data_IF_739958809018
#
_entry.id   IF_739958809018
#
_cell.length_a   1.000
_cell.length_b   1.000
_cell.length_c   1.000
_cell.angle_alpha   90.00
_cell.angle_beta   90.00
_cell.angle_gamma   90.00
#
_symmetry.space_group_name_H-M   'P 1'
#
loop_
_entity.id
_entity.type
_entity.pdbx_description
1 polymer ?
#
# COMPACT_ATOMS: atom_id res chain seq x y z
N UNK A 1 37.31 28.54 27.38
CA UNK A 1 35.69 28.90 27.27
C UNK A 1 35.12 29.01 26.45
N UNK A 2 35.31 29.45 24.95
CA UNK A 2 35.00 29.05 23.91
C UNK A 2 34.52 27.84 23.10
N UNK A 3 35.37 26.47 23.67
CA UNK A 3 34.52 25.32 23.14
C UNK A 3 33.19 25.04 24.15
N UNK A 4 33.52 25.80 25.78
CA UNK A 4 32.39 25.26 26.58
C UNK A 4 31.11 25.61 25.79
N UNK A 5 31.35 27.05 25.66
CA UNK A 5 30.17 28.34 24.93
C UNK A 5 29.49 27.46 23.96
N UNK A 6 30.27 26.98 22.90
CA UNK A 6 29.82 26.50 21.52
C UNK A 6 28.90 24.94 21.85
N UNK A 7 29.24 24.31 22.95
CA UNK A 7 28.90 23.09 22.96
C UNK A 7 27.64 23.70 23.50
N UNK A 8 27.46 24.19 24.52
CA UNK A 8 25.83 25.02 25.38
C UNK A 8 25.21 25.24 24.19
N UNK A 9 25.69 26.16 23.21
CA UNK A 9 24.79 26.77 21.75
C UNK A 9 24.14 25.68 21.24
N UNK A 10 25.16 24.54 21.09
CA UNK A 10 24.82 23.47 20.18
C UNK A 10 23.30 22.66 21.06
N UNK A 11 23.57 22.62 22.74
CA UNK A 11 22.63 21.52 23.25
C UNK A 11 21.69 22.85 23.60
N UNK A 12 21.37 23.90 23.37
CA UNK A 12 20.12 24.44 23.88
C UNK A 12 19.72 24.15 21.86
N UNK A 13 20.48 24.28 21.20
CA UNK A 13 19.82 24.14 19.69
C UNK A 13 18.64 23.24 19.86
N UNK A 14 19.36 22.08 19.74
CA UNK A 14 19.59 20.68 19.93
C UNK A 14 18.04 20.13 20.78
N UNK A 15 18.06 21.05 22.23
CA UNK A 15 16.26 20.99 23.20
C UNK A 15 15.63 22.00 22.24
N UNK A 16 15.62 23.09 21.75
CA UNK A 16 14.91 23.94 21.24
C UNK A 16 14.23 22.98 20.24
N UNK A 17 15.28 22.51 19.12
CA UNK A 17 14.74 21.64 17.91
C UNK A 17 13.78 20.82 18.33
N UNK A 18 14.10 19.95 19.93
CA UNK A 18 13.17 19.00 19.93
C UNK A 18 11.75 19.45 20.81
N UNK A 19 11.92 21.04 21.32
CA UNK A 19 10.68 20.97 22.20
C UNK A 19 9.74 21.70 20.99
N UNK A 20 10.30 22.11 19.90
CA UNK A 20 9.53 22.19 18.85
C UNK A 20 9.35 21.16 17.92
N UNK A 21 9.93 19.97 18.03
CA UNK A 21 9.54 18.59 17.63
C UNK A 21 8.40 18.04 18.29
N UNK A 22 8.09 18.32 19.40
CA UNK A 22 7.12 17.52 20.42
C UNK A 22 6.09 18.71 20.19
N UNK A 23 6.09 20.08 20.20
CA UNK A 23 4.65 21.20 19.67
C UNK A 23 4.26 20.28 18.27
N UNK A 24 4.72 20.24 16.94
CA UNK A 24 4.32 19.57 15.84
C UNK A 24 4.11 18.61 16.10
N UNK A 25 4.39 17.54 16.50
CA UNK A 25 3.66 16.52 16.92
C UNK A 25 2.50 16.45 17.44
N UNK A 26 2.41 17.27 18.73
CA UNK A 26 1.54 17.13 18.80
C UNK A 26 0.35 18.05 18.31
N UNK A 27 0.50 18.82 17.68
CA UNK A 27 -0.06 19.94 16.75
C UNK A 27 -1.20 18.60 15.51
N UNK A 28 -0.10 17.98 14.65
CA UNK A 28 -0.25 17.09 13.72
C UNK A 28 -1.02 15.98 14.18
N UNK A 29 -1.06 15.59 15.73
CA UNK A 29 -2.11 14.62 15.91
C UNK A 29 -3.71 15.49 16.02
N UNK A 30 -3.81 16.67 15.62
CA UNK A 30 -4.74 17.45 15.76
C UNK A 30 -5.65 17.69 13.91
N UNK A 31 -4.64 17.50 13.33
CA UNK A 31 -4.81 17.24 11.93
C UNK A 31 -6.29 16.75 11.28
N UNK A 32 -7.03 17.11 10.83
CA UNK A 32 -8.15 16.49 10.36
C UNK A 32 -8.22 16.42 8.15
N UNK A 33 -9.05 15.90 7.69
CA UNK A 33 -9.16 16.14 6.27
C UNK A 33 -9.56 17.65 5.96
N UNK A 34 -9.49 18.10 6.07
CA UNK A 34 -9.69 19.56 5.83
C UNK A 34 -7.85 20.01 5.61
N UNK A 35 -7.29 19.80 6.73
CA UNK A 35 -5.45 20.07 6.60
C UNK A 35 -5.05 19.12 5.81
N UNK A 36 -5.49 17.88 5.22
CA UNK A 36 -4.82 16.87 4.38
C UNK A 36 -5.59 17.61 3.03
N UNK A 37 -6.75 18.74 2.72
CA UNK A 37 -7.30 19.32 1.79
C UNK A 37 -6.30 20.30 1.18
N UNK A 38 -5.61 21.49 2.34
CA UNK A 38 -5.20 22.69 2.04
C UNK A 38 -3.56 22.31 1.51
N UNK A 39 -2.72 21.19 2.58
CA UNK A 39 -1.73 20.22 1.84
C UNK A 39 -1.58 19.67 0.37
N UNK A 40 -2.63 19.27 0.06
CA UNK A 40 -2.88 18.68 -1.35
C UNK A 40 -2.66 19.66 -2.28
N UNK A 41 -3.52 20.83 -1.95
CA UNK A 41 -3.70 22.12 -2.64
C UNK A 41 -2.86 22.97 -3.23
N UNK A 42 -1.68 23.20 -1.83
CA UNK A 42 -0.02 23.57 -2.20
C UNK A 42 0.68 22.46 -2.83
N UNK A 43 0.47 21.33 -3.19
CA UNK A 43 1.42 20.44 -3.50
C UNK A 43 0.86 19.24 -4.35
N UNK A 44 -0.26 20.18 -5.70
CA UNK A 44 0.07 19.39 -6.56
C UNK A 44 0.43 18.69 -7.40
N UNK A 45 1.66 19.52 -7.71
CA UNK A 45 2.78 18.31 -8.94
C UNK A 45 2.89 17.21 -8.25
N UNK A 46 2.92 16.99 -7.03
CA UNK A 46 2.93 15.40 -6.16
C UNK A 46 1.56 14.88 -6.11
N UNK A 47 0.83 14.41 -6.81
CA UNK A 47 -0.56 14.07 -6.41
C UNK A 47 -1.09 13.82 -7.69
N UNK A 48 -1.90 12.57 -7.78
CA UNK A 48 -3.06 12.54 -8.44
C UNK A 48 -4.02 11.86 -8.01
N UNK A 49 -5.63 12.72 -8.72
CA UNK A 49 -7.02 11.93 -8.01
C UNK A 49 -8.13 12.03 -9.19
N UNK A 50 -8.43 10.76 -8.98
CA UNK A 50 -9.76 10.66 -9.88
C UNK A 50 -10.76 10.09 -9.27
N UNK A 51 -12.03 10.50 -9.51
CA UNK A 51 -13.37 10.50 -8.65
C UNK A 51 -14.40 9.80 -10.32
N UNK A 52 -14.49 8.44 -9.93
CA UNK A 52 -15.79 8.22 -10.87
C UNK A 52 -16.62 8.16 -10.11
N UNK A 53 -18.39 8.58 -10.61
CA UNK A 53 -19.42 8.46 -10.23
C UNK A 53 -20.47 7.71 -11.25
N UNK A 54 -21.12 6.45 -11.13
CA UNK A 54 -21.97 6.01 -11.56
C UNK A 54 -21.30 5.84 -13.17
N UNK A 55 -20.31 5.51 -13.26
CA UNK A 55 -19.55 5.14 -14.68
C UNK A 55 -18.49 6.51 -15.40
N UNK A 56 -18.71 7.38 -14.72
CA UNK A 56 -18.71 8.65 -15.13
C UNK A 56 -17.31 9.50 -14.69
N UNK A 57 -16.20 9.50 -15.06
CA UNK A 57 -14.75 10.64 -14.47
C UNK A 57 -15.24 12.00 -14.35
N UNK A 58 -15.79 12.45 -12.74
CA UNK A 58 -16.47 13.42 -12.21
C UNK A 58 -15.53 14.41 -11.82
N UNK A 59 -14.05 13.71 -11.87
CA UNK A 59 -12.67 14.76 -11.04
C UNK A 59 -11.56 13.98 -11.90
N UNK A 60 -11.01 14.27 -12.58
CA UNK A 60 -9.81 14.13 -13.16
C UNK A 60 -8.65 15.11 -12.66
N UNK A 61 -7.56 14.69 -12.16
CA UNK A 61 -6.02 15.39 -12.04
C UNK A 61 -5.10 14.38 -12.09
N UNK A 62 -4.03 14.86 -12.87
CA UNK A 62 -2.95 13.99 -13.16
C UNK A 62 -3.21 12.46 -13.24
N UNK A 63 -4.42 12.06 -13.79
CA UNK A 63 -4.81 10.76 -13.29
C UNK A 63 -4.14 10.04 -14.44
N UNK A 64 -3.15 9.84 -15.44
CA UNK A 64 -2.07 9.37 -15.88
C UNK A 64 -0.65 9.36 -15.30
N UNK A 65 -0.69 10.08 -14.61
CA UNK A 65 0.86 10.43 -14.08
C UNK A 65 0.91 8.80 -13.06
N UNK A 66 2.16 8.02 -13.31
CA UNK A 66 2.55 6.79 -12.57
C UNK A 66 2.80 6.96 -11.12
N UNK A 67 2.55 6.31 -10.11
CA UNK A 67 2.54 6.03 -8.77
C UNK A 67 3.49 4.86 -8.57
N UNK A 68 4.50 4.97 -8.09
CA UNK A 68 4.43 3.19 -6.96
C UNK A 68 3.27 2.98 -6.19
N UNK A 69 2.94 1.86 -6.27
CA UNK A 69 1.46 1.59 -5.56
C UNK A 69 1.25 0.95 -4.64
N UNK A 70 2.71 0.99 -3.59
CA UNK A 70 3.02 0.20 -2.42
C UNK A 70 1.92 -0.75 -2.29
N UNK A 71 1.31 -1.05 -1.42
CA UNK A 71 0.38 -1.58 -0.57
C UNK A 71 -0.93 -2.14 -1.82
N UNK A 72 -1.44 -1.12 -2.42
CA UNK A 72 -2.60 -0.96 -3.07
C UNK A 72 -2.12 -1.78 -4.76
N UNK A 73 -0.93 -2.68 -4.26
CA UNK A 73 -0.97 -3.67 -5.65
C UNK A 73 -1.85 -4.67 -5.23
N UNK A 74 -2.11 -4.81 -4.05
CA UNK A 74 -3.02 -6.28 -3.02
C UNK A 74 -3.89 -6.40 -3.72
N UNK A 75 -4.92 -5.24 -4.51
CA UNK A 75 -6.11 -5.19 -4.72
C UNK A 75 -5.85 -6.62 -6.26
N UNK A 76 -5.38 -6.55 -6.86
CA UNK A 76 -4.69 -6.89 -8.05
C UNK A 76 -4.52 -8.68 -7.88
N UNK A 77 -4.12 -8.77 -6.53
CA UNK A 77 -3.80 -9.98 -5.85
C UNK A 77 -4.87 -11.20 -4.99
N UNK A 78 -6.13 -9.35 -4.68
CA UNK A 78 -6.93 -10.14 -3.94
C UNK A 78 -8.23 -10.69 -5.02
N UNK A 79 -8.22 -9.57 -6.22
CA UNK A 79 -9.29 -10.20 -7.52
C UNK A 79 -8.52 -11.55 -8.04
N UNK A 80 -7.39 -11.68 -8.14
CA UNK A 80 -6.88 -13.37 -8.58
C UNK A 80 -7.42 -14.14 -7.86
N UNK A 81 -7.42 -14.20 -6.33
CA UNK A 81 -7.77 -14.80 -5.25
C UNK A 81 -9.18 -15.53 -4.84
N UNK A 82 -9.40 -14.68 -5.12
CA UNK A 82 -10.99 -14.76 -5.51
C UNK A 82 -11.40 -15.59 -6.59
N UNK A 83 -11.18 -15.25 -8.07
CA UNK A 83 -11.25 -15.86 -9.09
C UNK A 83 -10.55 -17.33 -9.00
N UNK A 84 -10.00 -17.67 -8.41
CA UNK A 84 -9.00 -19.11 -8.04
C UNK A 84 -10.30 -19.60 -7.01
N UNK A 85 -10.56 -19.14 -5.95
CA UNK A 85 -11.60 -19.51 -4.76
C UNK A 85 -12.75 -20.13 -5.57
N UNK A 86 -13.20 -19.58 -6.21
CA UNK A 86 -14.72 -19.43 -7.31
C UNK A 86 -14.85 -20.49 -8.22
N UNK A 87 -13.71 -20.34 -8.75
CA UNK A 87 -13.05 -21.72 -9.84
C UNK A 87 -12.85 -23.05 -9.30
N UNK A 88 -13.01 -23.24 -7.93
CA UNK A 88 -12.69 -24.29 -6.93
C UNK A 88 -10.87 -24.81 -7.41
N UNK A 89 -10.08 -23.57 -7.88
CA UNK A 89 -8.78 -24.30 -8.07
C UNK A 89 -7.90 -24.00 -6.86
N UNK A 90 -8.59 -23.21 -5.85
CA UNK A 90 -8.68 -22.82 -4.01
C UNK A 90 -9.19 -23.02 -3.04
N UNK A 91 -8.99 -23.34 -2.16
CA UNK A 91 -10.32 -23.46 -0.90
C UNK A 91 -10.24 -22.72 0.24
N UNK A 92 -10.78 -21.97 0.69
CA UNK A 92 -10.81 -21.20 1.41
C UNK A 92 -10.73 -21.61 3.17
N UNK A 93 -10.66 -23.23 2.84
CA UNK A 93 -10.80 -23.58 4.31
C UNK A 93 -9.37 -24.73 4.44
N UNK A 94 -8.76 -24.26 2.96
CA UNK A 94 -7.61 -24.79 2.93
C UNK A 94 -6.72 -24.22 4.48
N UNK A 95 -5.76 -25.13 5.03
CA UNK A 95 -5.35 -24.85 6.30
C UNK A 95 -3.74 -24.55 6.12
N UNK A 96 -2.92 -24.07 6.58
CA UNK A 96 -1.85 -23.35 6.36
C UNK A 96 -1.19 -23.44 7.65
N UNK A 97 0.21 -23.75 8.03
CA UNK A 97 1.03 -23.87 8.92
C UNK A 97 1.10 -22.21 8.98
N UNK A 98 0.90 -21.30 10.25
CA UNK A 98 1.51 -20.18 9.93
C UNK A 98 3.07 -20.21 10.57
N UNK A 99 3.59 -21.36 10.66
CA UNK A 99 5.22 -20.94 10.80
C UNK A 99 5.71 -21.30 9.41
N UNK A 100 4.62 -21.91 8.17
CA UNK A 100 4.99 -21.41 6.53
C UNK A 100 5.23 -19.88 6.23
N UNK A 101 4.30 -19.94 6.82
CA UNK A 101 4.41 -17.78 6.04
C UNK A 101 5.13 -17.23 6.89
N UNK A 102 5.71 -17.15 8.49
CA UNK A 102 6.37 -16.49 8.89
C UNK A 102 7.65 -16.91 8.32
N UNK A 103 7.81 -17.48 7.32
CA UNK A 103 9.12 -17.59 6.23
C UNK A 103 8.99 -16.23 6.00
N UNK A 104 8.07 -15.87 5.32
CA UNK A 104 7.40 -14.56 4.67
C UNK A 104 8.44 -12.75 5.52
N UNK A 105 8.47 -13.39 6.79
CA UNK A 105 8.07 -12.36 7.73
C UNK A 105 9.31 -11.72 7.96
N UNK A 106 9.76 -10.31 7.97
CA UNK A 106 10.74 -10.00 8.40
C UNK A 106 10.90 -8.28 8.99
N UNK A 107 11.41 -8.74 10.45
CA UNK A 107 10.60 -7.84 11.35
C UNK A 107 10.82 -5.96 11.60
N UNK A 108 9.75 -5.36 11.65
CA UNK A 108 9.37 -3.99 11.25
C UNK A 108 9.95 -3.74 10.24
N UNK A 109 9.29 -3.92 9.03
CA UNK A 109 9.64 -3.60 7.61
C UNK A 109 7.95 -3.66 7.05
N UNK A 110 7.17 -4.29 7.72
CA UNK A 110 5.63 -4.27 7.25
C UNK A 110 5.05 -2.94 7.98
N UNK A 111 4.85 -2.22 8.78
CA UNK A 111 4.41 -1.24 9.84
C UNK A 111 3.93 -2.15 11.23
N UNK A 112 3.87 -3.75 11.52
CA UNK A 112 3.78 -4.26 12.08
C UNK A 112 2.09 -4.46 11.64
N UNK A 113 1.93 -5.06 10.21
CA UNK A 113 0.95 -5.68 9.79
C UNK A 113 1.33 -7.09 10.02
N UNK A 114 2.06 -7.44 10.21
CA UNK A 114 2.10 -9.07 9.90
C UNK A 114 2.17 -9.43 11.80
N UNK A 115 2.31 -8.87 12.76
CA UNK A 115 2.34 -8.86 14.27
C UNK A 115 1.20 -8.69 14.56
N UNK A 116 0.19 -7.63 14.05
CA UNK A 116 -1.09 -7.59 14.74
C UNK A 116 -2.26 -8.03 13.83
N UNK A 117 -1.67 -8.88 12.38
CA UNK A 117 -2.85 -9.81 12.01
C UNK A 117 -2.51 -11.12 12.87
N UNK A 118 -1.51 -11.90 13.26
CA UNK A 118 -1.16 -13.06 13.94
C UNK A 118 -2.00 -13.21 15.19
N UNK A 119 -2.32 -11.22 16.31
CA UNK A 119 -3.03 -11.49 17.39
C UNK A 119 -4.44 -11.52 16.58
N UNK A 120 -5.24 -11.20 15.81
CA UNK A 120 -6.40 -11.04 15.42
C UNK A 120 -6.77 -12.31 15.22
N UNK A 121 -5.73 -13.51 14.76
CA UNK A 121 -6.01 -14.90 14.58
C UNK A 121 -5.46 -15.41 15.97
N UNK A 122 -5.00 -15.36 17.25
CA UNK A 122 -5.10 -15.46 18.59
C UNK A 122 -3.52 -16.40 18.04
N UNK A 123 -2.81 -15.94 17.40
CA UNK A 123 -1.44 -16.60 17.04
C UNK A 123 -1.81 -18.22 16.93
N UNK A 124 -2.96 -18.57 16.16
CA UNK A 124 -3.18 -19.95 16.21
C UNK A 124 -1.94 -20.73 15.01
N UNK A 125 -1.39 -22.11 15.28
CA UNK A 125 -0.37 -22.25 14.35
C UNK A 125 -0.63 -22.86 13.56
N UNK A 126 -2.09 -23.10 12.92
CA UNK A 126 -2.52 -23.20 11.66
C UNK A 126 -4.19 -22.27 11.53
N UNK A 127 -4.08 -21.94 10.23
CA UNK A 127 -4.99 -20.89 9.79
C UNK A 127 -5.41 -21.39 8.25
N UNK A 128 -6.56 -20.56 7.99
CA UNK A 128 -7.18 -20.61 7.05
C UNK A 128 -6.52 -20.01 5.70
N UNK A 129 -7.29 -19.94 4.30
CA UNK A 129 -6.46 -19.25 3.41
C UNK A 129 -7.48 -18.26 2.89
N UNK A 130 -8.84 -18.40 3.55
CA UNK A 130 -9.13 -16.78 3.98
C UNK A 130 -8.62 -16.03 4.96
N UNK A 131 -8.24 -16.93 6.25
CA UNK A 131 -7.26 -15.59 6.75
C UNK A 131 -6.32 -14.85 6.91
N UNK A 132 -5.22 -16.10 5.63
CA UNK A 132 -4.47 -15.29 4.92
C UNK A 132 -4.96 -14.13 3.99
N UNK A 133 -5.59 -14.22 3.39
CA UNK A 133 -6.31 -13.01 2.74
C UNK A 133 -6.61 -11.78 3.57
N UNK A 134 -7.19 -12.23 4.47
CA UNK A 134 -7.54 -10.99 5.55
C UNK A 134 -6.72 -10.64 6.01
N UNK A 135 -5.14 -11.36 6.64
CA UNK A 135 -4.23 -10.48 6.98
C UNK A 135 -3.37 -9.92 5.52
N UNK A 136 -3.60 -10.39 4.17
CA UNK A 136 -2.91 -9.78 3.16
C UNK A 136 -3.91 -8.21 3.20
N UNK A 137 -5.24 -8.30 2.87
CA UNK A 137 -6.26 -7.22 2.68
C UNK A 137 -6.22 -6.07 3.93
N UNK A 138 -6.52 -6.23 5.14
CA UNK A 138 -7.18 -5.46 5.99
C UNK A 138 -5.87 -5.79 6.89
N UNK A 139 -4.86 -6.08 7.37
CA UNK A 139 -3.78 -6.02 8.04
C UNK A 139 -2.30 -5.18 7.01
N UNK A 140 -2.76 -5.31 5.97
CA UNK A 140 -1.70 -5.28 4.82
C UNK A 140 -0.31 -6.10 4.95
N UNK A 141 -0.04 -7.37 6.13
CA UNK A 141 0.92 -7.78 6.09
C UNK A 141 1.74 -8.67 4.84
N UNK A 142 2.72 -7.99 4.44
CA UNK A 142 3.77 -8.66 2.96
C UNK A 142 4.02 -10.13 3.27
N UNK A 143 3.83 -10.84 4.59
CA UNK A 143 4.11 -12.22 4.47
C UNK A 143 3.11 -12.97 3.88
N UNK A 144 1.83 -12.18 4.42
CA UNK A 144 0.26 -13.19 3.86
C UNK A 144 0.75 -12.66 2.39
N UNK A 145 0.96 -11.54 2.02
CA UNK A 145 0.82 -11.36 0.85
C UNK A 145 1.59 -12.44 -0.42
N UNK A 146 2.60 -12.45 0.41
CA UNK A 146 3.99 -12.76 -0.83
C UNK A 146 3.34 -14.58 -0.68
N UNK A 147 3.23 -15.12 0.26
CA UNK A 147 2.68 -16.33 0.42
C UNK A 147 1.38 -16.85 -0.35
N UNK A 148 0.64 -15.61 -0.87
CA UNK A 148 -0.97 -15.67 -1.47
C UNK A 148 -0.36 -15.87 -3.09
N UNK A 149 0.64 -14.71 -3.14
CA UNK A 149 0.93 -14.45 -4.70
C UNK A 149 2.39 -16.01 -5.33
N UNK A 150 2.81 -16.14 -3.89
CA UNK A 150 2.98 -17.80 -4.61
C UNK A 150 2.51 -18.91 -4.62
N UNK A 151 1.07 -19.07 -4.06
CA UNK A 151 -0.09 -20.05 -4.27
C UNK A 151 -0.69 -19.68 -5.44
N UNK A 152 -1.04 -18.43 -5.80
CA UNK A 152 -1.76 -18.35 -6.79
C UNK A 152 -0.90 -18.35 -8.26
N UNK A 153 0.84 -17.82 -7.75
CA UNK A 153 1.24 -18.07 -9.07
C UNK A 153 1.74 -16.38 -10.00
N UNK A 154 3.07 -15.95 -9.71
CA UNK A 154 3.26 -14.87 -10.42
C UNK A 154 3.13 -14.59 -11.60
N UNK A 155 2.69 -15.59 -12.57
CA UNK A 155 2.36 -15.46 -14.19
C UNK A 155 0.90 -15.28 -13.88
N UNK A 156 -0.09 -15.98 -13.15
CA UNK A 156 -1.29 -15.94 -13.16
C UNK A 156 -1.72 -14.26 -12.77
N UNK A 157 -0.90 -14.15 -11.72
CA UNK A 157 -1.44 -12.61 -11.39
C UNK A 157 -0.95 -11.18 -12.49
N UNK A 158 0.21 -11.36 -13.33
CA UNK A 158 0.72 -10.40 -14.35
C UNK A 158 0.07 -10.58 -15.56
N UNK A 159 -0.22 -11.65 -16.22
CA UNK A 159 -1.41 -11.71 -16.84
C UNK A 159 -2.77 -11.43 -16.70
N UNK A 160 -3.38 -11.69 -15.77
CA UNK A 160 -5.05 -11.06 -15.03
C UNK A 160 -4.82 -9.54 -15.59
N UNK A 161 -3.84 -8.82 -15.52
CA UNK A 161 -3.33 -7.60 -15.90
C UNK A 161 -4.24 -7.31 -17.64
N UNK A 162 -3.87 -8.02 -18.12
CA UNK A 162 -4.23 -8.21 -19.47
C UNK A 162 -5.59 -8.45 -19.83
N UNK A 163 -6.24 -9.49 -18.92
CA UNK A 163 -7.83 -9.70 -18.89
C UNK A 163 -8.64 -8.50 -17.98
N UNK A 164 -7.99 -7.29 -17.53
CA UNK A 164 -8.57 -6.66 -16.59
C UNK A 164 -8.59 -5.03 -17.64
N UNK A 165 -7.37 -5.42 -18.41
CA UNK A 165 -7.32 -4.24 -19.56
C UNK A 165 -6.27 -3.24 -18.87
N UNK A 166 -5.62 -3.11 -18.37
CA UNK A 166 -4.81 -2.69 -17.35
C UNK A 166 -3.00 -2.89 -17.81
N UNK A 167 -2.51 -1.45 -18.78
CA UNK A 167 -1.99 -1.67 -19.84
C UNK A 167 -0.55 -0.88 -19.54
N UNK A 168 -0.70 0.32 -18.05
CA UNK A 168 -0.07 1.14 -17.84
C UNK A 168 0.53 0.36 -16.60
N UNK A 169 0.26 -0.86 -15.99
CA UNK A 169 0.79 -1.29 -14.71
C UNK A 169 2.00 -2.19 -14.85
N UNK A 170 2.88 -1.74 -13.86
CA UNK A 170 4.60 -2.75 -13.99
C UNK A 170 4.36 -3.69 -13.71
N UNK A 171 5.24 -4.90 -14.06
CA UNK A 171 4.86 -6.29 -13.52
C UNK A 171 5.07 -6.64 -12.08
N UNK A 172 4.08 -6.96 -11.21
CA UNK A 172 3.92 -7.53 -10.03
C UNK A 172 5.27 -8.17 -9.60
N UNK A 173 5.69 -7.99 -8.60
CA UNK A 173 6.68 -9.01 -7.93
C UNK A 173 6.20 -9.01 -6.37
N UNK A 174 6.55 -10.23 -5.72
CA UNK A 174 7.04 -10.03 -4.38
C UNK A 174 7.27 -8.95 -3.61
N UNK A 175 6.77 -8.46 -2.27
CA UNK A 175 7.38 -7.72 -1.22
C UNK A 175 8.41 -7.83 -0.53
N UNK A 176 8.43 -8.79 -0.18
CA UNK A 176 9.50 -9.08 1.05
C UNK A 176 10.83 -9.34 0.41
N UNK A 177 11.31 -9.74 -0.51
CA UNK A 177 12.35 -9.83 -1.03
C UNK A 177 13.05 -8.67 -1.51
N UNK A 178 12.20 -7.16 -1.35
CA UNK A 178 12.66 -5.67 -1.98
C UNK A 178 13.73 -5.65 -0.54
N UNK A 179 13.04 -6.27 0.64
CA UNK A 179 13.85 -4.91 1.94
C UNK A 179 15.06 -6.52 2.41
N UNK A 180 15.05 -7.39 1.71
CA UNK A 180 16.32 -8.62 1.56
C UNK A 180 17.11 -7.68 0.69
N UNK A 181 16.98 -7.52 -0.12
CA UNK A 181 17.57 -7.47 -1.60
C UNK A 181 18.92 -6.63 -1.10
N UNK A 182 18.97 -5.50 -0.10
CA UNK A 182 20.15 -4.70 -0.22
C UNK A 182 21.59 -5.29 0.70
N UNK A 183 20.59 -5.96 1.73
CA UNK A 183 21.69 -7.34 2.24
C UNK A 183 22.48 -8.70 1.49
N UNK A 184 21.29 -9.14 0.61
CA UNK A 184 21.94 -9.87 -0.91
C UNK A 184 22.98 -9.29 -1.51
N UNK A 185 23.11 -7.94 -1.78
CA UNK A 185 23.89 -7.30 -3.06
C UNK A 185 24.88 -7.05 -2.18
N UNK A 186 25.18 -6.54 -0.85
CA UNK A 186 26.17 -6.67 -0.41
C UNK A 186 25.96 -6.29 1.63
N UNK A 187 27.34 -6.72 2.38
CA UNK A 187 26.82 -6.12 3.51
C UNK A 187 27.36 -4.59 3.63
N UNK A 188 28.02 -4.28 2.85
CA UNK A 188 28.07 -2.74 3.08
C UNK A 188 27.42 -1.60 2.40
N UNK A 189 26.39 -1.24 3.43
CA UNK A 189 25.35 -0.20 2.94
C UNK A 189 25.85 0.48 1.75
N UNK A 190 26.67 1.46 1.30
CA UNK A 190 27.04 2.11 0.27
C UNK A 190 26.94 1.46 -0.92
N UNK A 191 27.83 0.22 -0.93
CA UNK A 191 27.95 -0.71 -2.21
C UNK A 191 26.61 -1.25 -2.37
N UNK A 192 25.69 -1.98 -1.73
CA UNK A 192 24.14 -2.09 -1.77
C UNK A 192 23.57 -0.50 -2.28
N UNK A 193 23.46 0.25 -2.23
CA UNK A 193 22.90 1.38 -2.65
C UNK A 193 23.47 1.86 -3.81
N UNK A 194 24.67 1.75 -4.26
CA UNK A 194 25.24 1.41 -6.12
C UNK A 194 24.80 0.65 -7.02
N UNK A 195 24.39 -0.52 -6.00
CA UNK A 195 24.09 -1.60 -7.29
C UNK A 195 22.43 -1.64 -7.34
N UNK A 196 21.72 -1.21 -6.27
CA UNK A 196 20.36 -0.71 -6.42
C UNK A 196 20.27 0.76 -7.69
N UNK A 197 20.78 1.79 -7.24
CA UNK A 197 20.60 2.76 -7.98
C UNK A 197 20.52 2.43 -9.31
N UNK A 198 21.59 1.88 -10.16
CA UNK A 198 22.00 0.86 -11.30
C UNK A 198 21.66 -0.04 -11.74
N UNK A 199 20.85 -0.30 -10.96
CA UNK A 199 20.04 -2.34 -11.31
C UNK A 199 18.94 -1.96 -12.03
N UNK A 200 18.51 -2.46 -13.19
CA UNK A 200 17.41 -2.42 -14.05
C UNK A 200 16.17 -2.87 -13.48
N UNK A 201 14.89 -2.60 -14.42
CA UNK A 201 13.64 -3.06 -13.84
C UNK A 201 13.83 -4.66 -13.82
N UNK A 202 14.25 -5.40 -14.79
CA UNK A 202 13.92 -6.80 -15.32
C UNK A 202 14.88 -6.96 -14.40
N UNK A 203 16.09 -6.50 -13.52
CA UNK A 203 17.13 -7.47 -12.92
C UNK A 203 16.42 -7.83 -11.57
N UNK A 204 15.92 -6.76 -11.14
CA UNK A 204 15.44 -6.03 -9.82
C UNK A 204 14.19 -7.16 -9.74
N UNK A 205 13.25 -7.22 -10.54
CA UNK A 205 12.38 -8.18 -11.05
C UNK A 205 12.68 -9.80 -10.94
N UNK A 206 13.89 -9.97 -11.54
CA UNK A 206 14.58 -11.51 -11.44
C UNK A 206 15.22 -11.64 -9.98
N UNK A 207 16.01 -10.96 -9.25
CA UNK A 207 16.16 -11.11 -8.38
C UNK A 207 15.30 -10.98 -7.11
N UNK A 208 14.46 -10.31 -7.53
CA UNK A 208 13.21 -10.36 -6.37
C UNK A 208 12.44 -11.64 -5.88
N UNK A 209 12.33 -12.69 -7.14
CA UNK A 209 11.79 -14.25 -7.33
C UNK A 209 12.83 -14.79 -6.99
N UNK A 210 14.33 -15.13 -7.35
CA UNK A 210 15.64 -15.41 -6.53
C UNK A 210 15.09 -15.58 -5.21
N UNK A 211 14.92 -14.27 -4.39
CA UNK A 211 15.09 -14.23 -3.26
C UNK A 211 13.74 -14.46 -2.52
N UNK A 212 13.11 -14.34 -3.22
CA UNK A 212 11.53 -15.58 -2.48
C UNK A 212 11.86 -16.51 -2.34
N UNK A 213 12.05 -17.27 -3.54
CA UNK A 213 12.95 -18.91 -3.43
C UNK A 213 13.73 -18.92 -2.39
N UNK A 214 14.65 -18.59 -2.18
CA UNK A 214 15.62 -18.57 -0.70
C UNK A 214 15.04 -18.57 0.35
N UNK A 215 13.64 -17.40 0.44
CA UNK A 215 13.59 -17.55 1.57
C UNK A 215 12.32 -18.22 1.75
N UNK A 216 11.87 -19.13 0.65
CA UNK A 216 11.01 -20.11 1.25
C UNK A 216 11.82 -21.03 1.64
N UNK A 217 12.93 -21.12 0.98
CA UNK A 217 13.58 -22.40 1.51
C UNK A 217 14.49 -22.47 2.78
N UNK A 218 14.50 -20.89 3.69
CA UNK A 218 14.81 -20.71 5.22
C UNK A 218 16.75 -20.68 4.55
N UNK A 219 17.00 -19.80 3.56
CA UNK A 219 18.31 -19.41 3.38
C UNK A 219 18.56 -18.42 3.32
N UNK A 220 17.15 -17.30 4.04
CA UNK A 220 17.90 -16.00 4.35
C UNK A 220 17.58 -15.53 5.67
N UNK A 221 17.71 -16.14 6.53
CA UNK A 221 17.88 -16.03 7.73
C UNK A 221 18.63 -14.73 8.13
N UNK A 222 20.07 -14.94 7.94
CA UNK A 222 21.15 -14.16 7.86
C UNK A 222 20.85 -12.45 7.54
N UNK A 223 20.06 -12.58 6.24
CA UNK A 223 19.64 -11.41 5.61
C UNK A 223 18.19 -10.37 6.30
N UNK A 224 17.68 -11.33 6.77
CA UNK A 224 16.83 -11.08 7.74
C UNK A 224 17.23 -10.18 9.16
N UNK A 225 18.07 -10.33 9.54
CA UNK A 225 19.12 -10.46 11.10
C UNK A 225 19.84 -8.76 10.85
N UNK A 226 20.28 -8.81 9.19
CA UNK A 226 20.30 -7.61 8.92
C UNK A 226 20.09 -6.12 7.91
N UNK A 227 18.86 -7.04 7.73
CA UNK A 227 17.65 -5.93 7.19
C UNK A 227 17.67 -4.23 7.82
N UNK A 228 17.31 -4.43 9.19
CA UNK A 228 17.52 -3.21 9.87
C UNK A 228 18.43 -2.16 9.68
N UNK A 229 19.69 -2.59 9.79
CA UNK A 229 20.75 -1.90 9.52
C UNK A 229 20.98 -1.71 7.77
N UNK A 230 20.39 -2.16 7.38
CA UNK A 230 20.63 -2.01 5.76
C UNK A 230 19.64 -0.81 5.19
N UNK A 231 18.74 -1.06 5.94
CA UNK A 231 17.40 -0.11 5.27
C UNK A 231 17.85 1.30 5.27
N UNK A 232 18.66 2.48 4.86
CA UNK A 232 19.14 3.77 4.83
C UNK A 232 17.31 4.41 4.29
N UNK A 233 17.39 5.43 4.76
CA UNK A 233 16.05 6.27 3.97
C UNK A 233 16.48 6.57 2.64
N UNK A 234 17.89 6.35 2.18
CA UNK A 234 17.86 6.47 0.54
C UNK A 234 17.68 4.70 -0.03
N UNK A 235 18.35 4.00 0.93
CA UNK A 235 17.40 2.35 0.14
C UNK A 235 16.19 2.38 0.20
N UNK A 236 15.85 2.67 1.36
CA UNK A 236 13.80 2.81 1.53
C UNK A 236 13.45 3.56 0.21
N UNK A 237 13.86 4.62 -0.23
CA UNK A 237 13.17 5.29 -1.46
C UNK A 237 13.81 4.75 -2.85
N UNK A 238 14.78 4.32 -2.53
CA UNK A 238 15.20 3.07 -4.09
C UNK A 238 13.87 1.72 -3.97
N UNK A 239 13.70 1.34 -3.02
CA UNK A 239 12.50 0.56 -3.22
C UNK A 239 11.61 0.41 -3.39
N UNK A 240 11.11 1.72 -2.82
CA UNK A 240 9.48 2.44 -3.02
C UNK A 240 9.76 2.65 -4.76
N UNK A 241 10.70 3.61 -5.20
CA UNK A 241 11.04 4.02 -6.71
C UNK A 241 10.85 2.37 -7.66
N UNK A 242 11.14 1.12 -7.01
CA UNK A 242 11.19 0.44 -7.82
C UNK A 242 9.68 -0.99 -7.59
N UNK A 243 9.05 -0.02 -7.13
CA UNK A 243 7.62 -1.08 -6.44
C UNK A 243 6.60 -0.88 -7.93
N UNK A 244 5.83 -1.76 -8.27
CA UNK A 244 4.83 -1.71 -9.13
C UNK A 244 4.25 -0.62 -9.11
N UNK A 245 4.27 0.08 -10.09
CA UNK A 245 3.69 1.53 -9.95
C UNK A 245 2.28 1.53 -11.08
N UNK A 246 1.41 2.45 -11.18
CA UNK A 246 -0.07 2.49 -11.77
C UNK A 246 -0.58 3.80 -11.62
N UNK A 247 -1.46 4.13 -12.64
CA UNK A 247 -2.10 5.74 -12.28
C UNK A 247 -3.27 5.39 -11.75
N UNK A 248 -3.77 6.49 -11.71
CA UNK A 248 -5.74 6.57 -10.63
C UNK A 248 -6.12 6.11 -11.52
N UNK A 249 -6.39 6.51 -12.85
CA UNK A 249 -7.17 6.38 -13.91
C UNK A 249 -6.94 4.96 -13.99
N UNK A 250 -6.13 4.13 -14.14
CA UNK A 250 -6.27 2.10 -14.01
C UNK A 250 -6.84 1.60 -13.08
N UNK A 251 -6.65 2.57 -11.52
CA UNK A 251 -7.14 1.62 -10.50
C UNK A 251 -8.86 1.94 -10.01
N UNK A 252 -9.31 3.22 -10.87
CA UNK A 252 -10.79 3.96 -10.60
C UNK A 252 -11.32 2.85 -11.86
N UNK A 253 -10.88 2.47 -12.73
CA UNK A 253 -11.40 1.80 -13.64
C UNK A 253 -11.65 0.08 -13.64
N UNK A 254 -10.10 -0.02 -12.54
CA UNK A 254 -10.19 -1.68 -12.24
C UNK A 254 -11.22 -1.55 -11.54
N UNK A 255 -11.29 -0.86 -10.07
CA UNK A 255 -12.37 -0.78 -8.99
C UNK A 255 -14.19 -0.71 -9.46
N UNK A 256 -14.24 0.17 -10.40
CA UNK A 256 -15.43 0.18 -11.07
C UNK A 256 -15.55 -0.80 -11.90
N UNK A 257 -15.07 -2.18 -12.36
CA UNK A 257 -15.32 -3.14 -13.14
C UNK A 257 -15.25 -3.98 -12.37
N UNK A 258 -14.80 -4.44 -11.21
CA UNK A 258 -15.14 -5.00 -10.20
C UNK A 258 -16.09 -5.18 -9.46
N UNK A 259 -16.96 -3.73 -9.33
CA UNK A 259 -18.13 -3.78 -8.68
C UNK A 259 -18.89 -3.99 -9.72
N UNK A 260 -19.26 -3.73 -10.75
CA UNK A 260 -19.99 -3.17 -11.93
C UNK A 260 -20.03 -4.35 -12.98
N UNK A 261 -18.94 -5.12 -13.69
CA UNK A 261 -18.91 -5.58 -14.47
C UNK A 261 -18.33 -7.09 -14.55
N UNK A 262 -17.37 -7.09 -13.69
CA UNK A 262 -16.32 -8.53 -13.81
C UNK A 262 -16.77 -9.45 -12.24
N UNK A 263 -17.08 -9.19 -11.30
CA UNK A 263 -17.13 -9.87 -10.57
C UNK A 263 -18.62 -10.29 -10.11
N UNK A 264 -19.03 -11.79 -10.16
CA UNK A 264 -20.34 -11.92 -9.71
C UNK A 264 -20.88 -11.94 -8.65
N UNK A 265 -22.26 -12.28 -7.88
CA UNK A 265 -22.78 -11.62 -6.62
C UNK A 265 -22.03 -12.52 -5.55
N UNK A 266 -21.96 -13.90 -5.75
CA UNK A 266 -20.65 -14.73 -4.94
C UNK A 266 -19.21 -14.13 -4.76
N UNK A 267 -18.29 -13.92 -6.09
CA UNK A 267 -17.39 -13.03 -5.87
C UNK A 267 -17.21 -11.79 -5.03
N UNK A 268 -18.14 -11.09 -5.37
CA UNK A 268 -18.61 -9.59 -4.62
C UNK A 268 -18.98 -10.17 -2.97
N UNK A 269 -19.33 -10.67 -2.73
CA UNK A 269 -19.32 -11.04 -1.20
C UNK A 269 -18.24 -11.84 -0.44
N UNK A 270 -17.73 -12.54 -1.15
CA UNK A 270 -16.00 -13.19 -0.56
C UNK A 270 -15.26 -11.92 -0.88
N UNK A 271 -14.96 -10.94 -1.64
CA UNK A 271 -14.26 -10.02 -2.10
C UNK A 271 -14.81 -8.69 -0.72
N UNK A 272 -15.70 -8.49 -0.48
CA UNK A 272 -16.12 -7.72 0.44
C UNK A 272 -15.73 -8.47 2.02
N UNK A 273 -15.85 -9.43 2.28
CA UNK A 273 -14.59 -10.31 3.08
C UNK A 273 -13.97 -10.21 3.48
N UNK A 274 -13.06 -10.34 2.58
CA UNK A 274 -11.58 -10.02 2.27
C UNK A 274 -10.90 -8.17 2.56
N UNK A 275 -11.69 -7.58 1.74
CA UNK A 275 -11.10 -6.44 1.89
C UNK A 275 -11.69 -5.32 3.69
N UNK A 276 -10.91 -4.29 3.37
CA UNK A 276 -11.23 -3.57 4.39
C UNK A 276 -12.80 -2.09 4.03
N UNK A 277 -13.41 -2.35 4.96
CA UNK A 277 -14.78 -1.59 4.50
C UNK A 277 -16.22 -1.80 5.31
N UNK A 278 -16.30 -3.20 5.47
CA UNK A 278 -17.65 -3.65 6.63
C UNK A 278 -17.79 -3.40 7.84
N UNK A 279 -16.68 -2.48 8.48
CA UNK A 279 -17.00 -2.06 9.43
C UNK A 279 -17.56 -0.64 9.41
N UNK A 280 -17.19 0.39 8.41
CA UNK A 280 -17.46 1.47 8.28
C UNK A 280 -18.73 1.77 7.15
N UNK A 281 -18.76 0.90 6.24
CA UNK A 281 -19.96 0.55 5.51
C UNK A 281 -21.30 1.16 6.32
N UNK A 282 -21.96 2.44 5.76
CA UNK A 282 -23.69 2.22 5.79
C UNK A 282 -24.43 1.27 5.82
N UNK A 283 -25.35 1.42 6.70
CA UNK A 283 -26.27 0.66 6.74
C UNK A 283 -27.26 1.11 5.23
N UNK A 284 -27.17 1.78 4.39
CA UNK A 284 -27.48 1.85 3.16
C UNK A 284 -26.28 1.39 2.08
N UNK A 285 -25.63 1.00 2.14
CA UNK A 285 -24.18 0.29 1.34
C UNK A 285 -24.62 -0.78 1.58
N UNK A 286 -24.57 -0.87 -0.05
CA UNK A 286 -24.47 -2.53 -0.39
C UNK A 286 -22.70 -3.00 0.01
N UNK A 287 -22.14 -1.69 -1.17
CA UNK A 287 -20.69 -2.13 -0.72
C UNK A 287 -19.34 -1.23 -0.44
N UNK A 288 -18.99 -1.61 0.45
CA UNK A 288 -17.41 -0.64 0.39
C UNK A 288 -16.37 -1.24 0.79
N UNK A 289 -15.55 -1.51 -0.73
CA UNK A 289 -14.70 -1.28 -0.36
C UNK A 289 -13.59 -0.88 -0.71
N UNK A 290 -12.14 -0.81 0.29
CA UNK A 290 -10.54 -0.19 0.51
C UNK A 290 -9.35 -0.72 0.62
N UNK A 291 -8.50 -0.45 -0.14
CA UNK A 291 -7.39 -0.79 0.02
C UNK A 291 -6.51 0.53 -0.08
N UNK A 292 -5.80 1.25 0.91
CA UNK A 292 -4.36 2.13 0.95
C UNK A 292 -3.15 1.22 0.69
N UNK A 293 -2.14 2.12 0.31
CA UNK A 293 -0.86 1.42 0.41
C UNK A 293 0.08 2.49 0.82
N UNK A 294 1.20 2.44 2.02
CA UNK A 294 2.19 3.78 2.43
C UNK A 294 3.48 3.21 2.10
N UNK A 295 4.71 3.85 1.66
CA UNK A 295 5.68 3.94 2.35
C UNK A 295 6.07 5.25 2.61
N UNK A 296 7.21 5.47 3.62
CA UNK A 296 7.49 6.61 3.54
C UNK A 296 7.47 7.74 2.74
N UNK A 297 7.52 7.78 1.45
CA UNK A 297 7.62 8.57 0.39
C UNK A 297 6.46 8.14 -0.93
N UNK A 298 5.43 7.50 -0.54
CA UNK A 298 4.62 7.72 -1.57
C UNK A 298 3.15 7.17 -0.60
N UNK A 299 1.94 7.09 -0.63
CA UNK A 299 0.45 6.98 0.10
C UNK A 299 -0.02 6.60 -1.55
N UNK A 300 -1.26 5.63 -1.26
CA UNK A 300 -1.54 5.44 -2.30
C UNK A 300 -3.03 4.63 -1.93
N UNK A 301 -4.14 4.98 -2.94
CA UNK A 301 -5.35 4.28 -2.29
C UNK A 301 -6.21 4.45 -3.38
N UNK A 302 -7.37 2.93 -3.07
CA UNK A 302 -8.44 2.87 -4.17
C UNK A 302 -9.74 2.56 -3.52
N UNK A 303 -10.98 3.26 -3.48
CA UNK A 303 -12.05 2.99 -2.87
C UNK A 303 -13.11 2.57 -3.84
N UNK A 304 -14.05 1.29 -3.84
CA UNK A 304 -15.39 1.11 -4.04
C UNK A 304 -16.41 1.85 -3.13
N UNK A 305 -17.55 2.33 -3.32
CA UNK A 305 -18.50 2.38 -2.53
C UNK A 305 -20.06 2.43 -3.35
N UNK A 306 -20.60 1.49 -3.20
CA UNK A 306 -22.26 1.62 -4.18
C UNK A 306 -22.94 1.35 -2.74
N UNK A 307 -24.31 2.03 -3.09
CA UNK A 307 -25.98 1.50 -2.72
C UNK A 307 -26.69 1.32 -3.73
N UNK A 308 -28.16 0.82 -3.79
CA UNK A 308 -29.42 0.68 -4.31
C UNK A 308 -28.93 1.57 -5.49
N UNK A 309 -28.73 3.01 -5.80
CA UNK A 309 -28.83 3.79 -6.47
C UNK A 309 -27.60 4.38 -7.34
N UNK A 310 -26.47 4.19 -6.59
CA UNK A 310 -25.09 5.21 -6.76
C UNK A 310 -23.68 4.45 -6.38
N UNK A 311 -23.10 4.95 -7.57
CA UNK A 311 -21.97 4.01 -7.16
C UNK A 311 -20.82 5.54 -7.51
N UNK A 312 -19.57 5.28 -6.19
CA UNK A 312 -18.48 5.76 -6.17
C UNK A 312 -17.31 5.30 -6.32
N UNK A 313 -16.28 5.61 -7.13
CA UNK A 313 -14.98 5.00 -7.34
C UNK A 313 -13.92 6.23 -6.74
N UNK A 314 -13.23 6.18 -5.82
CA UNK A 314 -11.89 7.23 -5.86
C UNK A 314 -10.27 6.47 -5.56
N UNK A 315 -9.59 7.21 -6.47
CA UNK A 315 -8.14 6.97 -6.55
C UNK A 315 -7.40 7.89 -5.89
N UNK A 316 -6.76 8.00 -4.92
CA UNK A 316 -5.50 9.49 -4.40
C UNK A 316 -4.09 8.42 -4.49
N UNK A 317 -3.19 8.93 -5.50
CA UNK A 317 -1.95 8.67 -5.25
C UNK A 317 -1.17 9.86 -5.04
N UNK A 318 -0.20 9.97 -3.62
CA UNK A 318 0.71 11.02 -3.31
C UNK A 318 2.32 10.57 -3.16
N UNK A 319 3.01 11.96 -3.88
CA UNK A 319 4.38 11.47 -3.20
C UNK A 319 4.70 12.35 -1.86
N UNK A 320 6.01 12.45 -1.20
CA UNK A 320 5.96 13.08 -0.38
C UNK A 320 7.52 12.57 -0.66
N UNK A 321 8.18 13.30 -1.22
CA UNK A 321 9.86 12.82 -1.79
C UNK A 321 10.98 12.86 -0.56
N UNK A 322 10.23 13.74 0.42
CA UNK A 322 11.17 14.01 1.15
C UNK A 322 11.02 13.12 2.97
N UNK A 323 9.77 12.72 2.47
CA UNK A 323 8.98 11.97 4.22
C UNK A 323 8.86 12.49 5.57
N UNK A 324 8.54 13.99 5.16
CA UNK A 324 8.52 15.06 5.85
C UNK A 324 7.17 14.59 6.71
N UNK A 325 6.55 14.73 5.86
CA UNK A 325 4.66 15.19 6.23
C UNK A 325 3.85 13.52 6.13
N UNK A 326 4.13 12.77 5.26
CA UNK A 326 3.55 11.09 5.34
C UNK A 326 3.45 10.67 6.76
N UNK A 327 4.40 10.92 7.96
CA UNK A 327 3.62 10.62 9.14
C UNK A 327 2.53 11.15 9.41
N UNK A 328 2.22 12.53 9.54
CA UNK A 328 1.04 12.43 9.85
C UNK A 328 -0.27 12.51 8.82
N UNK A 329 0.14 12.61 7.73
CA UNK A 329 -0.64 12.52 6.58
C UNK A 329 -1.28 10.40 6.83
N UNK A 330 -0.42 10.19 6.77
CA UNK A 330 -1.20 8.60 7.05
C UNK A 330 -2.29 8.45 8.23
N UNK A 331 -2.09 9.42 9.30
CA UNK A 331 -3.15 9.24 10.32
C UNK A 331 -4.89 9.77 9.81
N UNK A 332 -4.23 10.56 8.60
CA UNK A 332 -5.79 11.32 8.23
C UNK A 332 -6.13 10.61 6.86
N UNK A 333 -4.71 10.11 6.59
CA UNK A 333 -5.51 9.33 4.78
C UNK A 333 -6.75 9.09 4.26
N UNK A 334 -6.87 8.05 5.16
CA UNK A 334 -8.41 6.81 4.98
C UNK A 334 -9.50 7.66 5.32
N UNK A 335 -9.08 8.74 6.68
CA UNK A 335 -10.54 9.66 6.62
C UNK A 335 -10.68 10.56 5.86
N UNK A 336 -10.16 11.12 5.29
CA UNK A 336 -9.73 12.13 3.72
C UNK A 336 -10.55 11.06 2.61
N UNK A 337 -10.26 9.91 2.13
CA UNK A 337 -10.78 9.20 1.18
C UNK A 337 -12.07 9.15 1.35
N UNK A 338 -12.35 8.61 2.72
CA UNK A 338 -13.70 8.12 3.40
C UNK A 338 -14.62 9.48 3.17
N UNK A 339 -13.88 10.22 3.82
CA UNK A 339 -15.07 11.82 3.41
C UNK A 339 -15.66 12.24 2.07
N UNK A 340 -14.37 12.10 0.93
CA UNK A 340 -15.25 12.02 -0.15
C UNK A 340 -16.17 11.29 -0.77
N UNK A 341 -15.96 10.02 0.09
CA UNK A 341 -16.62 9.37 -0.73
C UNK A 341 -18.46 9.09 0.01
N UNK A 342 -18.30 9.84 1.65
CA UNK A 342 -19.58 9.50 2.62
C UNK A 342 -20.34 10.80 2.68
N UNK A 343 -19.56 12.25 2.59
CA UNK A 343 -19.58 13.60 2.45
C UNK A 343 -19.45 14.42 1.50
N UNK A 344 -20.96 14.90 0.84
CA UNK A 344 -21.27 15.77 -0.37
C UNK A 344 -20.66 17.14 -0.40
N UNK A 345 -20.71 17.88 0.47
CA UNK A 345 -20.09 19.02 0.53
C UNK A 345 -18.17 18.55 0.37
N UNK A 346 -17.64 17.80 1.61
CA UNK A 346 -16.76 17.40 1.56
C UNK A 346 -15.86 17.07 -0.05
N UNK A 347 -16.18 16.17 -0.61
CA UNK A 347 -16.83 15.47 -2.46
C UNK A 347 -16.89 17.25 -3.03
N UNK A 348 -17.56 18.06 -2.79
CA UNK A 348 -17.65 18.96 -3.81
C UNK A 348 -16.70 20.15 -3.53
N UNK A 349 -16.27 20.23 -2.45
CA UNK A 349 -14.98 21.38 -2.12
C UNK A 349 -13.42 20.39 -2.43
N UNK A 350 -13.22 19.20 -2.66
CA UNK A 350 -12.41 18.69 -3.48
C UNK A 350 -12.35 18.78 -4.48
N UNK A 351 -13.36 18.52 -5.33
CA UNK A 351 -13.62 18.47 -6.43
C UNK A 351 -13.69 20.37 -6.97
N UNK A 352 -14.01 21.39 -6.55
CA UNK A 352 -13.72 22.75 -6.71
C UNK A 352 -12.38 22.89 -6.55
N UNK A 353 -11.34 22.84 -6.17
CA UNK A 353 -9.62 23.11 -5.42
C UNK A 353 -9.00 21.93 -7.00
N UNK A 354 -9.71 20.83 -7.55
CA UNK A 354 -8.49 20.02 -8.39
C UNK A 354 -9.64 19.95 -9.79
N UNK A 355 -10.19 20.67 -9.84
CA UNK A 355 -11.13 20.97 -11.09
C UNK A 355 -10.17 21.46 -12.32
N UNK A 356 -9.62 20.80 -13.11
CA UNK A 356 -8.84 21.22 -14.27
C UNK A 356 -10.07 22.20 -14.96
N UNK A 357 -9.25 23.47 -15.16
CA UNK A 357 -10.38 24.14 -16.27
C UNK A 357 -10.38 23.44 -17.19
N UNK A 358 -11.33 22.91 -18.17
CA UNK A 358 -11.21 21.83 -19.20
C UNK A 358 -10.84 23.45 -20.37
#
# INVERSE_FOLDING_TARGET
MVVIILSLIVLVMVFISFLVGIKQYKQNLKNNEYDLLEYLEKHKDNLSITIKEDGHDTLTFNQNVKFPLASTVKIIIAFNFVRLVTTCKLSLSEKVSLSYIDKFYVVNTDGGAHPEWKKSIDNSSEVSLLDVAKGMMQFSSNACTDYLMNRIGLDVINESLRDLQINTHDKITYLTPSVLMPGYLSDKKKIATTKMETMRSASYQSLSEELFKKTEQGECEDLKEKTSRMLSRKIQYLITEKLPSSTTKDYVDLMYKLGKEILSDEEKKLFSEILIGENIKGNQDNYFWYKGGATPFVLTSSLYKENAEHSIVISLFMRDEKAEDSYWIQNVFNNFIFSIATDIDFKNKVKSIFKENM
#
